data_IF_983872691392
#
_entry.id   IF_983872691392
#
_cell.length_a   1.000
_cell.length_b   1.000
_cell.length_c   1.000
_cell.angle_alpha   90.00
_cell.angle_beta   90.00
_cell.angle_gamma   90.00
#
_symmetry.space_group_name_H-M   'P 1'
#
loop_
_entity.id
_entity.type
_entity.pdbx_description
1 polymer ?
#
# COMPACT_ATOMS: atom_id res chain seq x y z
N UNK A 1 14.86 11.85 43.54
CA UNK A 1 15.28 10.11 42.59
C UNK A 1 14.21 10.19 41.45
N UNK A 2 14.96 9.87 40.17
CA UNK A 2 13.64 9.82 39.11
C UNK A 2 13.11 8.64 38.85
N UNK A 3 12.01 9.05 38.55
CA UNK A 3 10.65 7.77 38.38
C UNK A 3 11.19 7.49 36.92
N UNK A 4 11.99 6.48 36.56
CA UNK A 4 12.02 6.23 35.18
C UNK A 4 10.72 5.26 34.50
N UNK A 5 9.98 6.30 33.99
CA UNK A 5 8.64 5.87 33.04
C UNK A 5 9.31 5.57 31.84
N UNK A 6 9.41 3.51 32.12
CA UNK A 6 9.35 2.82 31.10
C UNK A 6 8.45 2.52 30.84
N UNK A 7 7.83 3.32 29.73
CA UNK A 7 6.63 3.20 28.59
C UNK A 7 7.00 1.66 27.86
N UNK A 8 6.62 1.01 27.59
CA UNK A 8 6.55 -0.25 26.89
C UNK A 8 6.26 0.83 25.60
N UNK A 9 7.72 0.40 24.54
CA UNK A 9 7.32 0.33 23.25
C UNK A 9 7.00 -0.79 22.70
N UNK A 10 5.19 -1.26 23.00
CA UNK A 10 5.03 -1.79 22.36
C UNK A 10 3.18 -1.14 21.97
N UNK A 11 2.94 -1.65 20.24
CA UNK A 11 1.75 -1.38 20.41
C UNK A 11 1.36 -0.24 19.13
N UNK A 12 2.24 0.53 18.70
CA UNK A 12 2.36 1.93 17.72
C UNK A 12 1.96 0.98 16.66
N UNK A 13 2.99 -0.29 16.22
CA UNK A 13 3.27 -0.58 15.11
C UNK A 13 1.70 -0.99 14.15
N UNK A 14 0.85 -1.61 14.46
CA UNK A 14 -0.84 -2.26 13.92
C UNK A 14 -1.33 -1.53 13.98
N UNK A 15 -2.13 -0.49 14.73
CA UNK A 15 -3.32 0.22 15.19
C UNK A 15 -2.77 1.44 14.18
N UNK A 16 -1.72 2.27 13.89
CA UNK A 16 -1.00 2.81 12.99
C UNK A 16 -1.58 2.60 11.65
N UNK A 17 -1.01 1.27 11.39
CA UNK A 17 -0.94 0.74 10.09
C UNK A 17 -2.64 0.71 9.23
N UNK A 18 -3.35 0.08 10.33
CA UNK A 18 -4.98 0.14 10.31
C UNK A 18 -5.46 1.22 9.99
N UNK A 19 -5.05 1.87 11.06
CA UNK A 19 -5.80 3.58 10.60
C UNK A 19 -5.43 4.02 9.20
N UNK A 20 -3.98 4.18 8.67
CA UNK A 20 -3.60 4.67 7.54
C UNK A 20 -4.35 3.94 6.79
N UNK A 21 -4.23 3.00 6.56
CA UNK A 21 -5.45 1.94 5.44
C UNK A 21 -6.83 2.27 5.33
N UNK A 22 -7.46 2.57 6.80
CA UNK A 22 -8.67 2.84 6.56
C UNK A 22 -8.89 4.94 6.07
N UNK A 23 -7.98 5.30 6.76
CA UNK A 23 -7.68 6.96 6.15
C UNK A 23 -7.25 6.74 4.48
N UNK A 24 -6.60 5.89 3.69
CA UNK A 24 -6.37 6.03 2.75
C UNK A 24 -8.25 4.88 1.89
N UNK A 25 -8.65 4.13 2.23
CA UNK A 25 -9.37 3.62 1.68
C UNK A 25 -10.54 4.45 1.27
N UNK A 26 -10.87 5.69 2.52
CA UNK A 26 -12.12 6.63 2.93
C UNK A 26 -11.28 7.68 2.05
N UNK A 27 -9.89 8.14 1.43
CA UNK A 27 -9.93 8.97 0.33
C UNK A 27 -10.06 8.63 -0.64
N UNK A 28 -9.62 7.10 -1.55
CA UNK A 28 -9.96 6.62 -2.64
C UNK A 28 -11.68 7.00 -2.56
N UNK A 29 -12.37 6.45 -2.19
CA UNK A 29 -14.04 6.56 -2.27
C UNK A 29 -14.71 7.67 -2.60
N UNK A 30 -13.98 8.89 -1.50
CA UNK A 30 -14.18 10.35 -2.06
C UNK A 30 -13.48 10.94 -2.75
N UNK A 31 -12.39 10.80 -3.62
CA UNK A 31 -11.61 10.91 -4.42
C UNK A 31 -12.87 10.63 -5.78
N UNK A 32 -13.21 9.13 -5.83
CA UNK A 32 -13.91 8.13 -6.67
C UNK A 32 -15.69 9.04 -6.84
N UNK A 33 -15.96 9.54 -5.92
CA UNK A 33 -17.58 10.00 -5.74
C UNK A 33 -17.01 11.47 -6.26
N UNK A 34 -16.06 12.20 -6.18
CA UNK A 34 -15.96 13.42 -6.63
C UNK A 34 -15.25 13.34 -8.26
N UNK A 35 -15.27 12.08 -8.83
CA UNK A 35 -14.97 12.13 -10.04
C UNK A 35 -13.50 12.36 -10.35
N UNK A 36 -12.53 12.41 -9.10
CA UNK A 36 -11.35 12.03 -9.05
C UNK A 36 -10.18 10.61 -9.17
N UNK A 37 -9.38 10.73 -9.16
CA UNK A 37 -8.77 9.36 -9.42
C UNK A 37 -7.37 9.25 -7.93
N UNK A 38 -7.01 8.37 -7.13
CA UNK A 38 -6.25 8.63 -6.15
C UNK A 38 -5.01 8.18 -6.68
N UNK A 39 -4.17 8.53 -6.46
CA UNK A 39 -2.72 8.28 -7.25
C UNK A 39 -2.23 7.24 -6.21
N UNK A 40 -1.54 5.99 -6.43
CA UNK A 40 -1.18 5.52 -4.89
C UNK A 40 0.20 5.06 -5.89
N UNK A 41 1.43 5.25 -4.79
CA UNK A 41 2.52 5.26 -5.42
C UNK A 41 3.00 3.51 -4.54
N UNK A 42 3.97 3.17 -6.19
CA UNK A 42 4.40 1.38 -5.83
C UNK A 42 5.79 1.32 -6.11
N UNK A 43 6.51 0.81 -5.29
CA UNK A 43 7.78 0.53 -5.67
C UNK A 43 7.86 -1.00 -6.23
N UNK A 44 8.35 -0.88 -7.36
CA UNK A 44 8.70 -2.09 -8.14
C UNK A 44 10.13 -2.75 -8.33
N UNK A 45 10.50 -3.69 -7.81
CA UNK A 45 12.12 -4.68 -7.70
C UNK A 45 12.19 -5.72 -8.66
N UNK A 46 12.74 -6.24 -9.62
CA UNK A 46 13.19 -7.23 -10.09
C UNK A 46 14.22 -7.65 -8.96
N UNK A 47 13.86 -9.08 -9.23
CA UNK A 47 15.22 -10.04 -8.76
C UNK A 47 15.08 -11.16 -9.41
N UNK A 48 16.45 -11.55 -10.20
CA UNK A 48 16.54 -12.23 -10.42
C UNK A 48 15.47 -13.68 -11.65
N UNK A 49 14.74 -12.10 -12.18
CA UNK A 49 13.85 -13.08 -13.26
C UNK A 49 12.33 -13.09 -12.67
N UNK A 50 12.21 -12.51 -11.42
CA UNK A 50 11.11 -12.59 -10.47
C UNK A 50 10.87 -10.76 -10.37
N UNK A 51 9.35 -10.62 -10.44
CA UNK A 51 8.93 -8.90 -10.12
C UNK A 51 8.31 -8.88 -9.14
N UNK A 52 9.14 -8.47 -7.81
CA UNK A 52 7.61 -7.68 -6.44
C UNK A 52 7.18 -6.41 -6.14
N UNK A 53 6.67 -6.12 -5.85
CA UNK A 53 6.16 -4.71 -5.33
C UNK A 53 6.04 -4.73 -4.04
N UNK A 54 6.38 -3.19 -3.42
CA UNK A 54 5.70 -2.59 -2.57
C UNK A 54 4.77 -1.58 -2.04
N UNK A 55 3.84 -1.89 -1.67
CA UNK A 55 3.19 -0.11 -1.22
C UNK A 55 3.45 0.52 -0.13
N UNK A 56 4.17 1.55 -0.30
CA UNK A 56 4.92 2.44 0.93
C UNK A 56 3.40 2.97 1.97
N UNK A 57 2.50 3.35 1.40
CA UNK A 57 1.75 3.61 1.91
C UNK A 57 0.40 2.88 2.62
N UNK A 58 0.81 1.84 1.90
CA UNK A 58 0.23 0.25 2.81
C UNK A 58 1.40 -0.53 3.15
N UNK A 59 1.88 -0.58 3.99
CA UNK A 59 2.57 -1.81 5.11
C UNK A 59 1.68 -2.88 5.12
N UNK A 60 2.78 -3.61 4.31
CA UNK A 60 1.76 -5.42 4.41
C UNK A 60 1.36 -5.48 3.20
N UNK A 61 0.93 -4.72 2.18
CA UNK A 61 0.76 -5.09 0.69
C UNK A 61 1.64 -5.27 -0.10
N UNK A 62 2.07 -6.65 -0.38
CA UNK A 62 3.16 -6.82 -1.42
C UNK A 62 2.48 -7.37 -2.54
N UNK A 63 3.07 -7.76 -3.60
CA UNK A 63 2.46 -9.07 -5.10
C UNK A 63 3.57 -9.38 -5.77
N UNK A 64 3.75 -10.40 -6.06
CA UNK A 64 4.91 -10.92 -6.68
C UNK A 64 4.14 -11.59 -8.08
N UNK A 65 5.26 -11.10 -9.55
CA UNK A 65 4.93 -11.63 -10.50
C UNK A 65 6.48 -12.67 -10.98
N UNK A 66 5.95 -13.62 -11.83
CA UNK A 66 6.87 -14.36 -12.69
C UNK A 66 7.38 -13.34 -13.96
N UNK A 67 6.62 -12.50 -14.42
CA UNK A 67 6.58 -11.86 -15.75
C UNK A 67 6.17 -10.07 -14.95
N UNK A 68 7.18 -9.03 -16.10
CA UNK A 68 7.07 -7.80 -15.79
C UNK A 68 5.54 -7.19 -16.19
N UNK A 69 5.12 -7.87 -17.30
CA UNK A 69 3.92 -7.78 -17.60
C UNK A 69 2.62 -7.84 -16.64
N UNK A 70 2.79 -8.96 -15.71
CA UNK A 70 1.95 -9.19 -14.67
C UNK A 70 1.66 -8.75 -13.19
N UNK A 71 3.22 -7.70 -12.97
CA UNK A 71 3.32 -7.23 -11.85
C UNK A 71 2.36 -5.76 -11.21
N UNK A 72 1.63 -5.24 -12.71
CA UNK A 72 0.71 -4.19 -12.07
C UNK A 72 -0.52 -4.42 -12.21
N UNK A 73 -0.90 -5.00 -12.80
CA UNK A 73 -2.38 -6.34 -12.51
C UNK A 73 -2.49 -6.82 -11.19
N UNK A 74 -1.36 -7.78 -10.89
CA UNK A 74 -0.75 -7.81 -9.35
C UNK A 74 -0.92 -7.21 -8.09
N UNK A 75 -0.52 -5.76 -8.68
CA UNK A 75 -0.18 -4.80 -7.65
C UNK A 75 -2.06 -4.34 -7.32
N UNK A 76 -2.56 -3.99 -8.23
CA UNK A 76 -4.00 -3.29 -8.56
C UNK A 76 -4.81 -3.91 -8.07
N UNK A 77 -4.81 -5.46 -8.13
CA UNK A 77 -5.41 -6.42 -7.01
C UNK A 77 -5.48 -6.96 -5.55
N UNK A 78 -4.04 -6.55 -5.24
CA UNK A 78 -3.63 -6.17 -4.08
C UNK A 78 -4.18 -5.23 -2.99
N UNK A 79 -3.89 -3.85 -3.81
CA UNK A 79 -4.25 -2.91 -3.28
C UNK A 79 -5.43 -2.70 -3.04
N UNK A 80 -6.76 -2.86 -4.14
CA UNK A 80 -8.08 -3.12 -3.93
C UNK A 80 -8.75 -3.97 -2.99
N UNK A 81 -7.91 -5.18 -2.97
CA UNK A 81 -8.29 -5.99 -1.55
C UNK A 81 -8.31 -5.42 -0.24
N UNK A 82 -6.49 -4.82 -0.37
CA UNK A 82 -6.43 -4.17 1.30
C UNK A 82 -6.98 -2.84 1.49
N UNK A 83 -7.91 -2.21 0.58
CA UNK A 83 -8.36 -1.05 0.68
C UNK A 83 -9.84 -1.47 0.78
N UNK A 84 -10.35 -2.59 -0.02
CA UNK A 84 -11.72 -2.92 0.25
C UNK A 84 -12.13 -1.83 -0.96
N UNK A 85 -11.56 -1.31 -1.85
CA UNK A 85 -12.28 -0.28 -2.85
C UNK A 85 -12.28 -1.24 -4.46
N UNK A 86 -13.01 -0.66 -5.61
CA UNK A 86 -12.94 -1.20 -7.03
C UNK A 86 -11.71 -0.79 -7.56
N UNK A 87 -11.05 -1.45 -8.41
CA UNK A 87 -9.94 -1.30 -8.73
C UNK A 87 -9.84 0.01 -9.84
N UNK A 88 -10.80 0.38 -10.33
CA UNK A 88 -10.82 1.88 -11.60
C UNK A 88 -11.31 3.28 -10.54
N UNK A 89 -11.28 3.26 -9.06
CA UNK A 89 -11.18 3.78 -8.38
C UNK A 89 -9.61 4.66 -7.99
N UNK A 90 -8.52 4.06 -8.26
CA UNK A 90 -7.20 4.56 -8.08
C UNK A 90 -6.62 4.72 -9.31
N UNK A 91 -5.22 5.42 -9.40
CA UNK A 91 -4.04 4.75 -10.46
C UNK A 91 -2.79 4.39 -9.64
N UNK A 92 -2.47 3.61 -10.26
CA UNK A 92 -1.13 3.57 -9.81
C UNK A 92 0.27 4.15 -10.60
N UNK A 93 1.08 4.60 -9.71
CA UNK A 93 2.21 4.97 -9.82
C UNK A 93 3.53 4.50 -9.61
N UNK A 94 3.89 3.64 -10.97
CA UNK A 94 5.13 2.55 -10.67
C UNK A 94 6.07 3.09 -10.67
N UNK A 95 6.53 3.03 -9.63
CA UNK A 95 8.44 3.28 -10.00
C UNK A 95 9.27 2.13 -9.35
N UNK A 96 9.84 2.07 -10.66
CA UNK A 96 10.70 1.35 -11.08
C UNK A 96 12.45 1.22 -10.61
N UNK A 97 13.03 0.15 -9.17
CA UNK A 97 13.93 0.30 -8.42
C UNK A 97 15.07 -0.65 -9.96
N UNK A 98 15.97 -0.50 -9.92
CA UNK A 98 17.30 -0.91 -10.05
C UNK A 98 17.87 -1.64 -8.97
#
# INVERSE_FOLDING_TARGET
>A
MGQAIYAPLGDVSEETAAARREALARQVRMDAAGKRLTTIGVEVREHGGSWSLAVPELPGVDARATRRQDIEPAARAAIAAALQVPYHFFELHMRFRD
#
